data_IF_764483881184
#
_entry.id   IF_764483881184
#
_cell.length_a   1.000
_cell.length_b   1.000
_cell.length_c   1.000
_cell.angle_alpha   90.00
_cell.angle_beta   90.00
_cell.angle_gamma   90.00
#
_symmetry.space_group_name_H-M   'P 1'
#
loop_
_entity.id
_entity.type
_entity.pdbx_description
1 polymer ?
#
# COMPACT_ATOMS: atom_id res chain seq x y z
N UNK A 1 -4.31 -6.16 7.72
CA UNK A 1 -3.47 -6.11 8.63
C UNK A 1 -3.77 -7.09 9.22
N UNK A 2 -2.85 -7.74 10.65
CA UNK A 2 -2.75 -8.88 11.38
C UNK A 2 -2.81 -8.06 12.73
N UNK A 3 -3.54 -8.53 13.87
CA UNK A 3 -3.36 -8.04 15.16
C UNK A 3 -1.81 -8.32 15.77
N UNK A 4 -1.12 -8.90 15.29
CA UNK A 4 0.25 -8.89 15.46
C UNK A 4 0.89 -8.07 15.03
N UNK A 5 0.44 -7.34 13.69
CA UNK A 5 1.22 -6.29 12.80
C UNK A 5 0.87 -5.11 13.98
N UNK A 6 -0.49 -5.10 14.49
CA UNK A 6 -0.79 -3.82 15.13
C UNK A 6 0.25 -3.71 16.59
N UNK A 7 0.14 -4.68 17.13
CA UNK A 7 0.69 -5.29 19.12
C UNK A 7 2.49 -4.36 18.08
N UNK A 8 3.00 -5.06 17.29
CA UNK A 8 4.59 -4.74 16.96
C UNK A 8 4.49 -3.06 16.75
N UNK A 9 3.32 -2.67 15.65
CA UNK A 9 3.43 -1.06 15.71
C UNK A 9 3.34 0.05 17.07
N UNK A 10 2.79 -0.64 17.91
CA UNK A 10 2.60 0.15 19.51
C UNK A 10 3.76 -0.05 20.47
N UNK A 11 4.22 -1.35 20.41
CA UNK A 11 5.11 -1.25 21.07
C UNK A 11 6.56 -1.13 20.45
N UNK A 12 6.54 -0.98 19.17
CA UNK A 12 8.21 -0.17 18.58
C UNK A 12 8.34 1.23 18.44
N UNK A 13 7.01 1.93 17.90
CA UNK A 13 6.91 3.36 18.13
C UNK A 13 6.34 4.07 19.13
N UNK A 14 6.11 3.33 19.91
CA UNK A 14 5.01 4.31 21.42
C UNK A 14 5.86 3.39 22.49
N UNK A 15 6.23 2.01 22.68
CA UNK A 15 6.66 1.52 23.82
C UNK A 15 5.57 1.18 24.49
N UNK A 16 4.37 0.71 24.33
CA UNK A 16 3.04 0.57 25.03
C UNK A 16 2.44 -0.35 24.35
N UNK A 17 1.85 -1.33 25.61
CA UNK A 17 1.63 -2.72 24.94
C UNK A 17 -0.14 -2.34 24.72
N UNK A 18 -0.26 -3.31 24.12
CA UNK A 18 -1.80 -3.25 23.13
C UNK A 18 -3.13 -3.41 24.29
N UNK A 19 -3.01 -3.54 25.73
CA UNK A 19 -3.43 -3.65 26.90
C UNK A 19 -3.38 -2.37 27.23
N UNK A 20 -2.41 -1.69 27.14
CA UNK A 20 -2.19 -0.44 28.08
C UNK A 20 -2.86 0.90 26.56
N UNK A 21 -3.17 0.28 25.30
CA UNK A 21 -3.93 0.89 24.21
C UNK A 21 -5.34 1.13 24.53
N UNK A 22 -5.88 -0.65 24.95
CA UNK A 22 -6.82 -0.97 25.44
C UNK A 22 -7.48 -0.18 26.35
N UNK A 23 -6.85 0.33 27.63
CA UNK A 23 -7.35 0.89 28.74
C UNK A 23 -7.06 2.41 28.62
N UNK A 24 -6.33 3.09 27.39
CA UNK A 24 -6.67 4.26 26.73
C UNK A 24 -8.01 4.45 26.15
N UNK A 25 -8.36 3.52 25.23
CA UNK A 25 -9.50 3.92 24.21
C UNK A 25 -10.46 3.52 25.80
N UNK A 26 -10.59 2.42 26.26
CA UNK A 26 -12.03 2.08 27.09
C UNK A 26 -12.23 3.71 28.24
N UNK A 27 -10.86 4.28 28.63
CA UNK A 27 -11.07 5.42 29.81
C UNK A 27 -11.46 6.29 28.66
N UNK A 28 -11.05 6.58 27.83
CA UNK A 28 -11.58 7.48 26.96
C UNK A 28 -12.87 7.73 25.87
N UNK A 29 -13.48 6.16 26.43
CA UNK A 29 -14.75 6.51 25.67
C UNK A 29 -16.08 7.61 25.53
N UNK A 30 -15.81 7.92 26.72
CA UNK A 30 -16.72 9.17 27.23
C UNK A 30 -15.83 10.85 26.56
N UNK A 31 -14.97 10.85 25.92
CA UNK A 31 -14.35 11.59 25.14
C UNK A 31 -13.60 11.29 23.72
N UNK A 32 -14.58 10.98 23.10
CA UNK A 32 -14.34 10.40 21.29
C UNK A 32 -12.97 11.07 21.35
N UNK A 33 -13.68 12.47 21.09
CA UNK A 33 -12.49 13.16 20.44
C UNK A 33 -10.74 13.38 20.63
N UNK A 34 -10.74 12.97 21.94
CA UNK A 34 -9.02 12.67 22.42
C UNK A 34 -8.93 11.66 22.10
N UNK A 35 -9.90 10.28 21.60
CA UNK A 35 -9.43 9.34 20.98
C UNK A 35 -8.67 9.43 20.12
N UNK A 36 -9.31 10.06 18.94
CA UNK A 36 -9.73 10.77 17.79
C UNK A 36 -8.10 11.73 17.74
N UNK A 37 -7.64 12.36 18.20
CA UNK A 37 -6.43 13.08 18.10
C UNK A 37 -5.65 12.71 18.44
N UNK A 38 -5.15 11.50 19.90
CA UNK A 38 -4.08 10.68 19.86
C UNK A 38 -4.45 9.60 18.90
N UNK A 39 -5.25 8.91 18.37
CA UNK A 39 -5.00 7.65 17.08
C UNK A 39 -4.07 8.85 16.07
N UNK A 40 -4.73 10.33 15.63
CA UNK A 40 -4.29 10.97 14.32
C UNK A 40 -3.22 11.41 14.82
N UNK A 41 -2.13 11.88 16.16
CA UNK A 41 -1.30 11.90 16.13
C UNK A 41 -0.21 10.93 16.25
N UNK A 42 -0.67 9.60 16.20
CA UNK A 42 -0.10 8.33 16.62
C UNK A 42 -0.18 7.92 15.77
N UNK A 43 -0.62 8.21 14.20
CA UNK A 43 -1.00 7.33 13.32
C UNK A 43 -1.34 5.56 13.13
N UNK A 44 -2.59 5.79 14.04
CA UNK A 44 -3.23 4.73 14.50
C UNK A 44 -4.68 4.70 13.92
N UNK A 45 -4.41 3.93 12.85
CA UNK A 45 -5.49 3.76 11.95
C UNK A 45 -6.94 3.11 12.56
N UNK A 46 -8.20 3.04 11.89
CA UNK A 46 -9.42 2.73 12.33
C UNK A 46 -9.17 1.11 12.26
N UNK A 47 -8.85 0.42 11.68
CA UNK A 47 -8.13 -0.74 11.73
C UNK A 47 -7.12 -1.31 12.58
N UNK A 48 -6.00 -0.49 12.77
CA UNK A 48 -5.71 -0.63 14.18
C UNK A 48 -6.35 -0.41 15.52
N UNK A 49 -7.43 0.31 16.16
CA UNK A 49 -8.17 0.39 16.81
C UNK A 49 -9.16 -0.53 16.80
N UNK A 50 -9.21 -1.09 15.53
CA UNK A 50 -10.01 -2.53 15.61
C UNK A 50 -9.65 -3.08 16.64
N UNK A 51 -8.40 -3.64 16.23
CA UNK A 51 -7.49 -5.10 16.43
C UNK A 51 -7.53 -4.45 17.95
N UNK A 52 -6.99 -3.38 18.35
CA UNK A 52 -7.12 -3.08 19.98
C UNK A 52 -8.38 -3.44 20.83
N UNK A 53 -9.57 -3.00 20.14
CA UNK A 53 -10.78 -3.61 21.08
C UNK A 53 -11.46 -4.93 20.69
N UNK A 54 -10.74 -5.73 19.55
CA UNK A 54 -10.94 -6.75 19.74
C UNK A 54 -11.54 -7.94 20.80
N UNK A 55 -10.03 -7.67 21.66
CA UNK A 55 -10.34 -8.46 23.05
C UNK A 55 -11.77 -8.34 23.94
N UNK A 56 -11.99 -7.26 23.81
CA UNK A 56 -13.56 -6.82 24.58
C UNK A 56 -14.34 -6.54 23.74
N UNK A 57 -14.64 -6.52 22.57
CA UNK A 57 -15.32 -6.38 21.64
C UNK A 57 -15.36 -7.52 20.42
N UNK A 58 -14.88 -9.19 20.48
CA UNK A 58 -14.61 -9.65 19.69
C UNK A 58 -16.54 -9.61 18.19
N UNK A 59 -15.38 -9.16 17.30
CA UNK A 59 -16.43 -8.79 16.09
C UNK A 59 -16.30 -7.44 15.68
N UNK A 60 -15.83 -6.72 16.77
CA UNK A 60 -15.55 -5.27 16.16
C UNK A 60 -14.49 -4.91 14.90
N UNK A 61 -15.45 -4.41 13.76
CA UNK A 61 -14.86 -3.82 12.58
C UNK A 61 -14.33 -2.32 12.20
N UNK A 62 -13.67 -1.95 11.79
CA UNK A 62 -12.76 -0.81 11.25
C UNK A 62 -13.90 0.36 11.18
N UNK A 63 -15.17 -0.42 10.14
CA UNK A 63 -16.09 -0.02 9.77
C UNK A 63 -17.11 0.92 10.97
N UNK A 64 -16.90 -0.25 12.28
CA UNK A 64 -18.07 0.34 13.71
C UNK A 64 -16.93 1.48 14.16
N UNK A 65 -15.93 1.64 13.97
CA UNK A 65 -15.19 2.39 14.76
C UNK A 65 -15.26 3.89 14.09
N UNK A 66 -15.73 3.27 12.65
CA UNK A 66 -15.92 4.81 11.61
C UNK A 66 -17.18 5.21 11.88
N UNK A 67 -17.98 4.92 12.19
CA UNK A 67 -19.31 4.98 12.80
C UNK A 67 -19.87 5.75 14.10
N UNK A 68 -18.61 5.11 15.06
CA UNK A 68 -18.79 5.36 16.56
C UNK A 68 -18.20 7.06 16.09
N UNK A 69 -16.84 7.00 15.26
CA UNK A 69 -16.49 8.35 15.28
C UNK A 69 -17.12 9.73 14.87
N UNK A 70 -17.98 9.03 13.87
CA UNK A 70 -19.59 9.84 13.05
C UNK A 70 -20.13 10.44 13.95
N UNK A 71 -20.80 9.62 14.42
CA UNK A 71 -22.08 9.55 15.78
C UNK A 71 -21.58 11.09 16.74
N UNK A 72 -20.31 11.13 16.76
CA UNK A 72 -19.89 12.31 17.09
C UNK A 72 -19.49 13.91 16.42
N UNK A 73 -19.43 13.25 15.29
CA UNK A 73 -19.18 14.55 14.28
C UNK A 73 -17.82 14.78 14.19
N UNK A 74 -17.26 13.25 14.11
CA UNK A 74 -15.76 13.47 14.38
C UNK A 74 -15.34 12.80 12.57
N UNK A 75 -14.50 13.07 11.81
CA UNK A 75 -14.49 12.74 10.57
C UNK A 75 -13.06 11.29 10.58
N UNK A 76 -13.75 10.41 11.26
CA UNK A 76 -12.63 9.42 11.38
C UNK A 76 -12.41 8.53 9.76
N UNK A 77 -12.03 9.28 8.92
CA UNK A 77 -11.74 9.23 7.57
C UNK A 77 -10.31 10.03 8.05
N UNK A 78 -9.94 11.15 8.65
CA UNK A 78 -8.74 11.55 8.86
C UNK A 78 -7.46 10.96 9.85
N UNK A 79 -8.22 9.19 10.43
CA UNK A 79 -7.80 8.60 10.89
C UNK A 79 -7.19 7.49 9.58
N UNK A 80 -7.84 7.40 8.68
CA UNK A 80 -7.89 6.18 7.54
C UNK A 80 -8.36 7.40 6.56
N UNK A 81 -7.39 7.60 5.74
CA UNK A 81 -7.92 8.69 4.86
C UNK A 81 -8.31 8.09 3.84
N UNK A 82 -9.98 7.65 3.63
CA UNK A 82 -10.51 7.20 2.57
C UNK A 82 -10.17 5.92 1.71
N UNK A 83 -10.58 4.73 2.59
CA UNK A 83 -10.55 3.37 1.59
C UNK A 83 -11.99 2.99 1.57
N UNK A 84 -12.78 3.37 0.44
CA UNK A 84 -14.51 2.52 0.27
C UNK A 84 -14.22 1.17 1.09
N UNK A 85 -15.16 1.03 1.15
CA UNK A 85 -15.13 -0.15 0.95
C UNK A 85 -14.38 -1.72 -0.09
N UNK A 86 -13.19 -2.44 0.42
CA UNK A 86 -12.01 -2.50 -0.52
C UNK A 86 -11.11 -1.66 -1.36
N UNK A 87 -10.61 -1.03 -0.42
CA UNK A 87 -9.43 0.00 -0.76
C UNK A 87 -9.25 1.65 -0.71
N UNK A 88 -8.17 1.90 -0.24
CA UNK A 88 -7.80 3.16 0.11
C UNK A 88 -7.01 3.49 1.26
N UNK A 89 -5.62 3.50 1.83
CA UNK A 89 -5.48 4.68 1.90
C UNK A 89 -4.11 5.13 1.54
N UNK A 90 -4.36 5.99 0.07
CA UNK A 90 -3.16 6.50 -0.18
C UNK A 90 -1.92 7.49 0.15
N UNK A 91 -1.15 6.44 1.36
CA UNK A 91 0.06 7.03 1.49
C UNK A 91 0.87 5.87 0.04
N UNK A 92 1.93 6.81 -0.63
CA UNK A 92 2.14 6.13 -1.73
C UNK A 92 2.90 4.79 -0.87
N UNK A 93 2.40 3.72 -0.78
CA UNK A 93 2.78 2.54 -0.41
C UNK A 93 4.77 2.16 -0.81
N UNK A 94 5.19 2.53 -0.57
CA UNK A 94 6.45 2.31 -0.78
C UNK A 94 7.15 1.39 -0.76
N UNK A 95 7.57 0.41 -1.81
CA UNK A 95 7.49 -1.14 -1.92
C UNK A 95 9.36 -0.89 -2.08
N UNK A 96 10.15 -1.66 -1.44
CA UNK A 96 11.56 -1.30 -1.64
C UNK A 96 11.78 -2.84 -2.37
N UNK A 97 12.11 -2.79 -3.26
CA UNK A 97 12.59 -4.12 -4.48
C UNK A 97 14.00 -3.95 -4.81
N UNK A 98 14.30 -5.08 -3.39
CA UNK A 98 16.54 -5.12 -3.96
C UNK A 98 16.66 -6.72 -3.78
N UNK A 99 15.40 -7.44 -4.52
CA UNK A 99 15.83 -9.03 -5.22
C UNK A 99 14.81 -9.85 -5.36
N UNK A 100 14.85 -10.78 -5.54
CA UNK A 100 13.70 -11.50 -6.27
C UNK A 100 12.76 -11.50 -5.35
N UNK A 101 11.13 -11.50 -5.76
CA UNK A 101 10.57 -11.71 -4.68
C UNK A 101 8.69 -11.39 -6.02
N UNK A 102 7.02 -11.38 -5.04
CA UNK A 102 6.78 -11.01 -5.45
C UNK A 102 5.95 -10.07 -4.73
N UNK A 103 4.70 -9.27 -5.80
CA UNK A 103 3.99 -8.52 -5.09
C UNK A 103 2.26 -9.20 -5.05
N UNK A 104 1.82 -9.68 -4.33
CA UNK A 104 0.53 -10.18 -5.47
C UNK A 104 -0.43 -9.98 -5.29
N UNK A 105 -0.89 -8.44 -5.44
CA UNK A 105 -1.71 -7.52 -5.53
C UNK A 105 -1.58 -5.77 -5.64
N UNK A 106 -1.45 -5.32 -6.70
CA UNK A 106 -1.14 -4.03 -6.76
C UNK A 106 -2.05 -2.77 -7.42
N UNK A 107 -3.51 -3.90 -7.27
CA UNK A 107 -4.80 -3.01 -7.79
C UNK A 107 -5.61 -2.12 -6.81
N UNK A 108 -4.97 -2.64 -5.29
CA UNK A 108 -5.88 -2.11 -4.31
C UNK A 108 -5.07 -0.54 -4.05
N UNK A 109 -4.27 0.12 -4.05
CA UNK A 109 -3.66 0.99 -3.75
C UNK A 109 -2.06 1.70 -4.62
N UNK A 110 -2.24 2.88 -5.20
CA UNK A 110 -1.29 3.37 -5.40
C UNK A 110 0.13 3.39 -5.07
N UNK A 111 1.00 2.18 -5.40
CA UNK A 111 2.26 1.56 -5.04
C UNK A 111 3.26 2.23 -5.50
N UNK A 112 4.70 2.93 -4.88
CA UNK A 112 5.61 3.15 -5.30
C UNK A 112 6.41 1.82 -5.09
N UNK A 113 7.25 1.45 -6.12
CA UNK A 113 8.36 0.58 -5.79
C UNK A 113 9.50 1.11 -6.52
N UNK A 114 10.74 0.72 -5.00
CA UNK A 114 12.08 1.69 -5.26
C UNK A 114 12.76 0.28 -5.77
N UNK A 115 13.28 0.63 -7.12
CA UNK A 115 14.26 -0.17 -7.82
C UNK A 115 15.25 -0.53 -7.45
N UNK A 116 15.95 -1.26 -6.83
CA UNK A 116 17.29 -1.10 -5.96
C UNK A 116 18.15 -2.52 -6.73
N UNK A 117 19.40 -2.41 -6.99
CA UNK A 117 20.25 -3.45 -7.74
C UNK A 117 20.67 -3.62 -6.74
N UNK A 118 20.87 -5.52 -5.84
CA UNK A 118 21.67 -5.55 -4.97
C UNK A 118 22.42 -7.43 -5.84
N UNK A 119 22.68 -7.10 -7.32
CA UNK A 119 22.61 -8.58 -8.21
C UNK A 119 21.50 -8.58 -9.15
N UNK A 120 21.61 -9.80 -10.25
CA UNK A 120 20.22 -9.92 -10.79
C UNK A 120 19.60 -10.58 -10.39
N UNK A 121 17.86 -10.59 -10.24
CA UNK A 121 16.95 -10.94 -9.80
C UNK A 121 15.44 -10.70 -11.25
N UNK A 122 14.57 -11.63 -10.30
CA UNK A 122 13.51 -11.17 -11.18
C UNK A 122 12.34 -11.17 -10.00
N UNK A 123 11.12 -10.15 -10.15
CA UNK A 123 10.20 -9.56 -9.39
C UNK A 123 8.96 -9.39 -10.18
N UNK A 124 7.74 -10.12 -9.57
CA UNK A 124 6.69 -9.71 -10.29
C UNK A 124 5.77 -8.91 -9.17
N UNK A 125 4.85 -8.33 -10.21
CA UNK A 125 3.97 -7.81 -9.52
C UNK A 125 2.73 -7.57 -9.95
N UNK A 126 1.56 -7.99 -9.15
CA UNK A 126 0.48 -8.74 -9.99
C UNK A 126 -0.99 -7.17 -9.80
N UNK A 127 -1.69 -7.20 -10.85
CA UNK A 127 -2.68 -5.99 -10.99
C UNK A 127 -2.17 -4.37 -11.00
N UNK A 128 -0.79 -4.83 -11.48
CA UNK A 128 0.02 -3.36 -11.49
C UNK A 128 -1.25 -2.23 -12.47
N UNK A 129 -1.59 -0.97 -11.76
CA UNK A 129 -2.92 -0.36 -12.31
C UNK A 129 -2.50 1.51 -12.24
N UNK A 130 -3.30 2.29 -13.04
CA UNK A 130 -2.86 3.59 -13.23
C UNK A 130 -2.96 4.43 -11.86
N UNK A 131 -1.26 4.88 -11.50
CA UNK A 131 -1.28 5.40 -10.59
C UNK A 131 0.05 4.77 -9.86
N UNK A 132 0.32 3.75 -10.01
CA UNK A 132 1.33 2.81 -9.39
C UNK A 132 2.62 3.41 -10.31
N UNK A 133 4.14 3.17 -9.77
CA UNK A 133 5.15 3.70 -9.85
C UNK A 133 6.20 2.69 -9.88
N UNK A 134 6.99 2.57 -10.69
CA UNK A 134 8.23 1.51 -10.57
C UNK A 134 9.17 3.33 -10.63
N UNK A 135 10.00 3.14 -9.40
CA UNK A 135 11.11 4.01 -9.33
C UNK A 135 12.23 3.35 -9.14
N UNK A 136 13.22 4.06 -10.29
CA UNK A 136 14.68 3.63 -10.48
C UNK A 136 15.55 4.64 -9.84
N UNK A 137 17.02 4.20 -9.40
CA UNK A 137 17.89 4.84 -8.87
C UNK A 137 18.52 5.52 -9.82
N UNK A 138 18.26 5.25 -11.41
CA UNK A 138 19.45 6.22 -12.36
C UNK A 138 17.56 6.58 -13.46
N UNK A 139 17.19 7.50 -13.97
CA UNK A 139 16.31 8.05 -14.96
C UNK A 139 16.73 7.12 -16.28
N UNK A 140 15.85 6.69 -17.29
CA UNK A 140 15.83 6.66 -18.25
C UNK A 140 16.65 5.43 -18.81
N UNK A 141 16.71 4.24 -17.54
CA UNK A 141 17.23 3.08 -17.97
C UNK A 141 16.32 1.72 -18.35
N UNK A 142 15.07 1.96 -18.08
CA UNK A 142 14.32 0.89 -17.70
C UNK A 142 14.14 1.05 -19.48
N UNK A 143 13.55 -0.58 -19.97
CA UNK A 143 12.79 -0.62 -21.29
C UNK A 143 11.56 -1.09 -20.82
N UNK A 144 10.52 -1.14 -21.14
CA UNK A 144 9.32 -2.09 -21.55
C UNK A 144 9.19 -2.90 -22.44
N UNK A 145 8.90 -4.06 -22.33
CA UNK A 145 8.90 -5.28 -23.14
C UNK A 145 7.52 -5.98 -23.54
N UNK A 146 6.84 -5.97 -24.78
CA UNK A 146 5.31 -6.85 -24.41
C UNK A 146 5.61 -7.53 -25.99
N UNK A 147 5.86 -8.66 -25.72
CA UNK A 147 5.70 -9.77 -26.50
C UNK A 147 4.58 -10.29 -26.98
N UNK A 148 3.13 -10.32 -26.60
CA UNK A 148 2.19 -10.78 -26.61
C UNK A 148 1.03 -9.96 -25.53
N UNK A 149 0.54 -8.75 -26.95
CA UNK A 149 -0.76 -7.82 -26.18
C UNK A 149 -1.55 -8.22 -25.98
N UNK A 150 -2.07 -9.45 -25.45
CA UNK A 150 -3.00 -10.32 -24.86
C UNK A 150 -3.22 -11.69 -23.82
N UNK A 151 -1.70 -11.77 -23.42
CA UNK A 151 -1.86 -12.24 -22.40
C UNK A 151 -2.01 -11.53 -20.96
N UNK A 152 -1.92 -10.70 -20.90
CA UNK A 152 -2.40 -9.80 -19.73
C UNK A 152 -0.43 -9.58 -18.35
N UNK A 153 0.44 -9.90 -19.53
CA UNK A 153 1.82 -9.60 -19.06
C UNK A 153 2.70 -8.48 -20.13
N UNK A 154 3.38 -7.69 -19.01
CA UNK A 154 4.24 -6.74 -19.65
C UNK A 154 6.00 -6.86 -18.65
N UNK A 155 6.75 -7.47 -19.25
CA UNK A 155 8.30 -7.09 -18.83
C UNK A 155 9.09 -5.74 -18.56
N UNK A 156 9.20 -5.33 -17.54
CA UNK A 156 9.93 -3.50 -17.14
C UNK A 156 11.66 -4.17 -17.15
N UNK A 157 12.34 -4.20 -17.50
CA UNK A 157 14.05 -4.33 -17.49
C UNK A 157 14.59 -2.76 -17.52
N UNK A 158 15.17 -3.36 -16.03
CA UNK A 158 16.19 -2.31 -15.51
C UNK A 158 17.76 -2.77 -15.63
N UNK A 159 18.53 -2.00 -16.48
CA UNK A 159 20.16 -2.78 -16.34
C UNK A 159 20.73 -0.77 -15.79
N UNK A 160 21.33 -1.70 -14.78
CA UNK A 160 22.80 -0.30 -14.45
C UNK A 160 24.20 -0.99 -14.15
N UNK A 161 25.27 -0.51 -14.04
CA UNK A 161 26.55 -0.69 -13.45
C UNK A 161 26.55 -2.10 -13.81
N UNK A 162 26.03 -3.02 -15.03
CA UNK A 162 26.45 -4.75 -15.17
C UNK A 162 25.44 -5.46 -14.31
N UNK A 163 24.57 -4.45 -13.71
CA UNK A 163 23.36 -5.46 -12.99
C UNK A 163 22.09 -5.60 -13.19
N UNK A 164 21.19 -6.67 -13.64
CA UNK A 164 19.92 -6.22 -14.39
C UNK A 164 18.84 -6.32 -13.36
N UNK A 165 17.63 -6.08 -13.22
CA UNK A 165 16.83 -6.31 -12.47
C UNK A 165 15.72 -6.59 -13.28
N UNK A 166 14.52 -7.34 -13.90
CA UNK A 166 13.73 -8.03 -14.30
C UNK A 166 12.36 -7.85 -13.71
N UNK A 167 11.21 -6.59 -13.83
CA UNK A 167 10.46 -6.96 -13.29
C UNK A 167 8.98 -6.91 -14.11
N UNK A 168 8.30 -8.35 -13.72
CA UNK A 168 7.18 -8.77 -14.30
C UNK A 168 6.00 -8.67 -14.14
N UNK A 169 4.95 -7.58 -14.73
CA UNK A 169 3.84 -7.43 -14.15
C UNK A 169 2.61 -8.53 -14.77
N UNK A 170 1.76 -8.79 -14.22
CA UNK A 170 0.77 -9.79 -14.24
C UNK A 170 -0.30 -8.97 -14.31
N UNK A 171 -1.41 -9.32 -15.08
CA UNK A 171 -2.88 -9.19 -14.74
C UNK A 171 -3.04 -7.95 -15.27
N UNK A 172 -2.50 -7.30 -16.59
CA UNK A 172 -2.48 -5.85 -17.09
C UNK A 172 -4.05 -6.23 -17.72
N UNK A 173 -4.85 -5.61 -17.47
CA UNK A 173 -5.94 -5.51 -18.41
C UNK A 173 -5.90 -5.56 -20.24
N UNK A 174 -6.10 -6.46 -20.78
CA UNK A 174 -6.27 -6.46 -22.46
C UNK A 174 -6.27 -5.23 -22.90
N UNK A 175 -7.10 -4.52 -22.89
CA UNK A 175 -7.56 -3.30 -23.15
C UNK A 175 -6.52 -2.21 -23.20
N UNK A 176 -5.63 -2.67 -22.28
CA UNK A 176 -4.20 -1.58 -21.76
C UNK A 176 -3.31 -2.11 -22.33
N UNK A 177 -3.15 -3.76 -22.36
CA UNK A 177 -1.82 -4.58 -22.63
C UNK A 177 -1.16 -4.57 -24.08
N UNK A 178 -3.10 -4.15 -24.80
CA UNK A 178 -2.66 -4.22 -26.41
C UNK A 178 -2.28 -2.45 -26.83
N UNK A 179 -2.40 -1.98 -26.03
CA UNK A 179 -1.69 -0.66 -26.02
C UNK A 179 -0.34 -0.07 -26.10
N UNK A 180 0.48 -0.83 -25.32
CA UNK A 180 1.61 -0.77 -24.53
C UNK A 180 2.85 -1.56 -25.65
N UNK A 181 3.52 -0.47 -26.06
CA UNK A 181 4.37 -0.81 -26.82
C UNK A 181 6.36 -0.43 -26.60
N UNK A 182 6.09 0.29 -25.56
CA UNK A 182 7.23 0.68 -25.16
C UNK A 182 7.38 1.76 -23.71
N UNK A 183 8.26 2.39 -23.41
CA UNK A 183 8.41 2.85 -22.25
C UNK A 183 7.03 4.56 -22.06
N UNK A 184 7.21 5.14 -23.94
CA UNK A 184 6.48 5.78 -23.52
C UNK A 184 4.28 5.64 -23.79
N UNK A 185 4.33 4.33 -24.07
CA UNK A 185 2.95 3.99 -24.22
C UNK A 185 2.97 3.69 -23.18
N UNK A 186 3.10 2.96 -22.08
CA UNK A 186 3.34 2.70 -21.04
C UNK A 186 2.77 3.53 -20.13
N UNK A 187 3.68 4.81 -19.75
CA UNK A 187 3.62 6.19 -19.36
C UNK A 187 1.98 6.39 -19.64
N UNK A 188 1.91 6.40 -21.27
CA UNK A 188 0.44 6.60 -21.29
C UNK A 188 -0.71 5.76 -20.53
N UNK A 189 -0.28 4.54 -20.19
CA UNK A 189 -1.33 3.58 -20.10
C UNK A 189 -1.18 3.71 -18.98
N UNK A 190 -0.65 4.13 -17.79
CA UNK A 190 -0.71 3.91 -16.48
C UNK A 190 -0.09 5.46 -15.65
N UNK A 191 0.31 6.07 -16.19
CA UNK A 191 0.51 7.67 -15.86
C UNK A 191 1.91 8.11 -16.09
N UNK A 192 2.04 9.20 -16.13
CA UNK A 192 3.19 10.39 -16.82
C UNK A 192 4.62 9.48 -16.00
N UNK A 193 3.97 9.42 -14.53
CA UNK A 193 5.21 8.78 -13.17
C UNK A 193 4.92 7.67 -13.40
N UNK A 194 4.52 6.69 -14.17
CA UNK A 194 4.70 5.00 -13.93
C UNK A 194 5.99 4.51 -13.51
N UNK A 195 7.25 5.83 -14.68
CA UNK A 195 8.28 4.98 -15.47
C UNK A 195 9.05 6.01 -14.41
N UNK A 196 9.85 6.30 -13.56
CA UNK A 196 10.63 7.48 -13.22
C UNK A 196 12.06 6.88 -12.56
#
# INVERSE_FOLDING_TARGET
>A
MSFATTQKFLSVNYGVTMQQALDFVAASLESPQTIFNVCKQAAITNQMLADIISPVLPDVLPSMVAQYFASFGLDATQLDPVTPPDGGAVIAKTVNVTGAGQHTDAAQDNTSYMIGLNGEYNYTIQNFAAGDKLIFPAANLATVINESFTDGQLVVNYAFAGQMATITLVGVPDSLDSNIFGPTSFKSAFGSDALN
#
